data_IF_169315017718
#
_entry.id   IF_169315017718
#
_cell.length_a   1.000
_cell.length_b   1.000
_cell.length_c   1.000
_cell.angle_alpha   90.00
_cell.angle_beta   90.00
_cell.angle_gamma   90.00
#
_symmetry.space_group_name_H-M   'P 1'
#
loop_
_entity.id
_entity.type
_entity.pdbx_description
1 polymer ?
#
# COMPACT_ATOMS: atom_id res chain seq x y z
N UNK A 1 -5.48 8.96 -12.72
CA UNK A 1 -5.64 9.95 -11.75
C UNK A 1 -5.93 9.81 -10.46
N UNK A 2 -5.86 10.65 -9.42
CA UNK A 2 -6.49 10.82 -8.05
C UNK A 2 -8.04 10.61 -7.97
N UNK A 3 -8.10 9.35 -8.01
CA UNK A 3 -9.30 9.09 -7.85
C UNK A 3 -10.24 8.72 -6.41
N UNK A 4 -9.34 8.95 -5.62
CA UNK A 4 -10.31 8.96 -4.00
C UNK A 4 -8.98 9.11 -2.95
N UNK A 5 -9.47 9.36 -1.76
CA UNK A 5 -8.52 10.14 -0.56
C UNK A 5 -9.25 9.29 0.29
N UNK A 6 -8.39 8.94 1.71
CA UNK A 6 -9.07 8.47 2.92
C UNK A 6 -7.79 9.05 4.10
N UNK A 7 -8.40 9.20 4.91
CA UNK A 7 -7.64 9.36 6.30
C UNK A 7 -8.18 9.13 7.54
N UNK A 8 -7.45 8.59 8.43
CA UNK A 8 -7.98 8.15 9.73
C UNK A 8 -6.69 8.35 11.05
N UNK A 9 -6.97 8.64 11.86
CA UNK A 9 -6.00 8.05 13.27
C UNK A 9 -6.15 6.75 13.83
N UNK A 10 -5.25 5.91 14.25
CA UNK A 10 -5.39 4.96 15.14
C UNK A 10 -5.15 5.28 16.41
N UNK A 11 -5.25 6.38 17.52
CA UNK A 11 -5.16 6.47 18.44
C UNK A 11 -4.62 5.24 19.57
N UNK A 12 -3.72 4.26 18.87
CA UNK A 12 -3.29 3.26 19.81
C UNK A 12 -2.09 3.54 20.30
N UNK A 13 -1.19 3.98 19.82
CA UNK A 13 0.16 4.34 20.45
C UNK A 13 1.10 5.37 19.80
N UNK A 14 2.09 5.77 19.71
CA UNK A 14 3.12 6.80 19.54
C UNK A 14 3.83 6.33 17.90
N UNK A 15 4.28 5.04 18.27
CA UNK A 15 5.22 4.09 16.93
C UNK A 15 4.78 3.25 16.78
N UNK A 16 4.17 2.54 17.94
CA UNK A 16 3.60 1.23 17.37
C UNK A 16 2.47 0.59 16.53
N UNK A 17 2.64 0.00 15.50
CA UNK A 17 1.34 -0.41 14.65
C UNK A 17 0.32 -0.74 15.54
N UNK A 18 -1.38 -0.42 15.42
CA UNK A 18 -1.98 -0.92 15.63
C UNK A 18 -2.06 -2.31 15.32
N UNK A 19 -1.88 -4.00 16.28
CA UNK A 19 -1.77 -4.96 15.60
C UNK A 19 -3.30 -5.69 14.73
N UNK A 20 -4.11 -4.59 15.07
CA UNK A 20 -5.49 -5.05 13.99
C UNK A 20 -5.68 -4.21 12.68
N UNK A 21 -4.35 -3.17 12.72
CA UNK A 21 -4.70 -2.09 11.88
C UNK A 21 -5.86 -1.69 11.41
N UNK A 22 -6.64 -1.36 12.66
CA UNK A 22 -8.27 -0.81 12.14
C UNK A 22 -8.26 1.04 11.54
N UNK A 23 -7.24 1.46 12.63
CA UNK A 23 -6.99 3.22 11.69
C UNK A 23 -6.58 2.95 10.35
N UNK A 24 -5.55 2.09 9.65
CA UNK A 24 -5.17 2.26 8.64
C UNK A 24 -6.23 1.43 7.90
N UNK A 25 -6.92 0.53 8.32
CA UNK A 25 -8.37 -0.57 7.66
C UNK A 25 -9.23 0.56 7.03
N UNK A 26 -9.49 1.81 8.05
CA UNK A 26 -10.63 2.77 7.84
C UNK A 26 -10.30 3.72 6.95
N UNK A 27 -8.97 4.11 6.89
CA UNK A 27 -8.40 5.06 5.79
C UNK A 27 -8.39 4.50 4.09
N UNK A 28 -8.26 2.90 4.92
CA UNK A 28 -8.15 2.24 2.83
C UNK A 28 -9.72 2.30 2.46
N UNK A 29 -10.71 1.79 3.44
CA UNK A 29 -12.05 1.94 3.19
C UNK A 29 -12.63 3.33 2.37
N UNK A 30 -12.47 4.19 3.46
CA UNK A 30 -12.92 5.38 3.34
C UNK A 30 -12.12 5.88 1.63
N UNK A 31 -11.28 5.94 1.25
CA UNK A 31 -10.24 5.84 0.30
C UNK A 31 -10.61 4.95 -1.14
N UNK A 32 -11.18 3.83 -0.95
CA UNK A 32 -11.88 3.34 -1.91
C UNK A 32 -13.81 3.82 -1.95
N UNK A 33 -14.73 3.60 -0.50
CA UNK A 33 -15.34 4.88 -1.09
C UNK A 33 -15.39 5.77 -1.52
N UNK A 34 -14.42 6.71 -1.32
CA UNK A 34 -14.15 8.16 -1.66
C UNK A 34 -14.12 7.96 -3.37
N UNK A 35 -13.36 7.00 -3.98
CA UNK A 35 -13.49 6.97 -5.79
C UNK A 35 -14.29 6.20 -5.83
N UNK A 36 -15.26 5.26 -5.43
CA UNK A 36 -16.53 4.86 -5.70
C UNK A 36 -16.15 3.28 -6.52
N UNK A 37 -14.91 2.53 -5.94
CA UNK A 37 -14.51 1.35 -5.94
C UNK A 37 -14.48 0.19 -5.28
N UNK A 38 -14.97 -0.94 -5.16
CA UNK A 38 -14.55 -2.07 -4.51
C UNK A 38 -13.34 -2.35 -4.03
N UNK A 39 -12.91 -3.32 -2.96
CA UNK A 39 -11.49 -3.72 -3.07
C UNK A 39 -11.11 -4.52 -4.11
N UNK A 40 -11.99 -5.58 -4.49
CA UNK A 40 -11.62 -6.29 -5.72
C UNK A 40 -11.58 -5.75 -6.96
N UNK A 41 -11.74 -4.14 -7.36
CA UNK A 41 -10.95 -3.49 -8.39
C UNK A 41 -9.62 -3.42 -8.16
N UNK A 42 -8.91 -3.39 -7.56
CA UNK A 42 -7.88 -2.90 -6.97
C UNK A 42 -6.74 -4.21 -7.49
N UNK A 43 -6.08 -4.04 -8.71
CA UNK A 43 -4.93 -4.51 -8.97
C UNK A 43 -3.68 -4.18 -9.06
N UNK A 44 -3.11 -2.88 -8.27
CA UNK A 44 -1.96 -2.80 -7.39
C UNK A 44 -2.47 -2.06 -6.15
N UNK A 45 -1.08 -2.60 -5.76
CA UNK A 45 -0.61 -2.08 -4.03
C UNK A 45 0.39 -1.48 -4.08
N UNK A 46 0.57 -0.05 -3.27
CA UNK A 46 1.67 0.17 -3.37
C UNK A 46 1.85 0.16 -1.44
N UNK A 47 2.48 -0.69 -1.45
CA UNK A 47 2.53 -0.46 0.23
C UNK A 47 3.37 0.17 1.00
N UNK A 48 3.19 0.64 2.36
CA UNK A 48 3.87 0.92 3.31
C UNK A 48 4.98 0.79 3.45
N UNK A 49 4.95 -0.21 3.99
CA UNK A 49 6.25 -1.33 3.92
C UNK A 49 7.61 -0.72 4.64
N UNK A 50 7.75 -0.54 5.76
CA UNK A 50 8.91 0.28 6.06
C UNK A 50 10.06 -0.67 6.73
N UNK A 51 9.90 -2.17 5.99
CA UNK A 51 10.39 -3.31 6.26
C UNK A 51 10.39 -3.38 7.96
N UNK A 52 9.72 -3.16 8.57
CA UNK A 52 10.28 -3.20 10.38
C UNK A 52 8.50 -4.23 10.47
N UNK A 53 8.87 -5.53 10.85
CA UNK A 53 8.19 -6.93 11.41
C UNK A 53 6.50 -6.84 11.99
N UNK A 54 6.49 -6.19 12.68
CA UNK A 54 4.99 -5.85 13.04
C UNK A 54 4.61 -4.84 11.78
N UNK A 55 4.93 -3.78 11.48
CA UNK A 55 4.09 -3.01 10.47
C UNK A 55 3.65 -3.51 9.03
N UNK A 56 4.72 -4.63 8.84
CA UNK A 56 4.71 -5.37 7.31
C UNK A 56 3.58 -6.40 7.62
N UNK A 57 3.33 -6.87 8.85
CA UNK A 57 2.65 -8.27 8.68
C UNK A 57 1.12 -7.48 9.01
N UNK A 58 0.97 -6.59 10.07
CA UNK A 58 -0.42 -6.15 10.35
C UNK A 58 -0.73 -5.29 9.07
N UNK A 59 0.16 -4.23 7.97
CA UNK A 59 -0.56 -4.33 6.55
C UNK A 59 -0.73 -5.36 5.62
N UNK A 60 -0.29 -6.21 5.16
CA UNK A 60 -0.22 -7.22 4.51
C UNK A 60 -1.83 -8.38 5.41
N UNK A 61 -2.21 -8.29 6.80
CA UNK A 61 -3.30 -8.61 7.11
C UNK A 61 -4.45 -7.70 6.99
N UNK A 62 -3.85 -6.29 6.79
CA UNK A 62 -5.32 -5.46 6.93
C UNK A 62 -5.68 -5.16 5.22
N UNK A 63 -4.42 -5.17 3.59
CA UNK A 63 -4.74 -5.44 2.41
C UNK A 63 -5.22 -6.98 2.28
N UNK A 64 -5.12 -7.61 3.07
CA UNK A 64 -6.04 -9.11 2.85
C UNK A 64 -7.86 -9.23 2.83
N UNK A 65 -7.79 -7.91 3.58
CA UNK A 65 -9.28 -8.23 4.29
C UNK A 65 -9.96 -7.00 3.47
N UNK A 66 -9.04 -6.61 3.12
CA UNK A 66 -9.90 -5.15 2.67
C UNK A 66 -9.88 -5.32 1.47
N UNK A 67 -8.75 -5.77 0.28
CA UNK A 67 -8.54 -5.75 -1.01
C UNK A 67 -8.65 -7.29 -1.64
N UNK A 68 -8.04 -8.47 -0.71
CA UNK A 68 -7.40 -9.52 -0.96
C UNK A 68 -6.04 -9.88 -1.33
N UNK A 69 -5.91 -11.35 -1.68
CA UNK A 69 -4.31 -11.81 -2.03
C UNK A 69 -4.39 -11.12 -3.44
N UNK A 70 -5.34 -11.32 -4.06
CA UNK A 70 -4.69 -10.88 -5.76
C UNK A 70 -4.42 -9.71 -5.87
N UNK A 71 -3.83 -8.92 -5.67
CA UNK A 71 -3.22 -7.75 -6.31
C UNK A 71 -1.39 -7.77 -6.21
N UNK A 72 -1.11 -7.52 -7.54
CA UNK A 72 0.04 -7.18 -6.84
C UNK A 72 0.87 -6.23 -6.12
N UNK A 73 1.91 -6.51 -5.26
CA UNK A 73 1.99 -5.73 -3.84
C UNK A 73 3.38 -5.77 -4.13
N UNK A 74 3.66 -4.01 -4.27
CA UNK A 74 4.63 -3.41 -3.81
C UNK A 74 5.42 -2.69 -2.96
N UNK A 75 6.72 -2.39 -2.62
CA UNK A 75 7.17 -1.12 -1.85
C UNK A 75 8.33 -0.36 -2.60
N UNK A 76 8.82 0.62 -2.36
CA UNK A 76 9.76 1.57 -3.33
C UNK A 76 10.58 1.42 -2.16
N UNK A 77 10.29 1.09 -1.04
CA UNK A 77 11.45 1.55 0.01
C UNK A 77 12.91 0.92 0.51
N UNK A 78 12.55 -0.12 -0.15
CA UNK A 78 13.53 -1.28 -0.30
C UNK A 78 14.42 -0.97 -1.68
N UNK A 79 14.14 0.05 -2.02
CA UNK A 79 15.47 0.77 -3.52
C UNK A 79 15.73 2.41 -2.58
N UNK A 80 14.69 2.96 -2.57
CA UNK A 80 14.62 4.50 -2.19
C UNK A 80 15.26 4.37 -1.25
N UNK A 81 14.69 4.04 -0.04
CA UNK A 81 14.77 4.32 1.58
C UNK A 81 13.36 4.88 1.85
N UNK A 82 13.24 5.22 3.12
CA UNK A 82 12.20 6.01 3.68
C UNK A 82 12.55 7.34 4.26
N UNK A 83 11.96 8.10 3.29
CA UNK A 83 12.03 9.47 3.10
C UNK A 83 11.03 10.28 4.17
N UNK A 84 10.39 9.58 4.89
CA UNK A 84 9.52 10.12 5.94
C UNK A 84 8.38 11.37 5.41
N UNK A 85 8.10 11.93 5.27
CA UNK A 85 6.71 12.75 4.60
C UNK A 85 7.32 13.04 3.28
N UNK A 86 8.19 12.35 2.74
CA UNK A 86 8.90 12.47 1.12
C UNK A 86 8.22 11.19 0.54
N UNK A 87 8.59 10.45 1.42
CA UNK A 87 7.56 8.71 0.92
C UNK A 87 6.29 8.51 -0.01
N UNK A 88 5.45 9.10 0.75
CA UNK A 88 4.13 9.05 0.44
C UNK A 88 3.73 10.28 -1.48
N UNK A 89 4.63 11.08 -1.85
CA UNK A 89 5.18 11.80 -2.78
C UNK A 89 5.79 10.72 -3.79
N UNK A 90 6.94 10.26 -3.07
CA UNK A 90 7.49 9.32 -3.82
C UNK A 90 7.21 7.97 -4.49
N UNK A 91 6.06 7.54 -4.06
CA UNK A 91 4.92 6.18 -3.93
C UNK A 91 3.92 6.26 -4.69
N UNK A 92 3.18 8.19 -4.01
CA UNK A 92 2.00 8.23 -5.44
C UNK A 92 2.57 8.35 -6.70
N UNK A 93 4.00 9.35 -7.14
CA UNK A 93 4.15 9.53 -8.17
C UNK A 93 4.54 7.92 -8.92
N UNK A 94 5.56 7.18 -7.91
CA UNK A 94 5.38 6.07 -8.84
C UNK A 94 4.38 4.98 -9.05
N UNK A 95 3.37 5.15 -8.19
CA UNK A 95 1.56 4.12 -8.50
C UNK A 95 1.26 4.81 -9.80
N UNK A 96 1.46 6.29 -10.18
CA UNK A 96 1.21 6.46 -11.50
C UNK A 96 1.70 5.93 -12.56
N UNK A 97 3.17 6.38 -12.35
CA UNK A 97 3.73 5.49 -13.28
C UNK A 97 3.42 3.95 -13.86
N UNK A 98 3.36 3.24 -12.78
CA UNK A 98 2.77 1.68 -12.60
C UNK A 98 1.40 1.65 -14.08
N UNK A 99 0.62 3.06 -13.40
CA UNK A 99 -0.87 2.88 -14.16
C UNK A 99 -0.74 3.16 -15.53
N UNK A 100 0.23 4.00 -15.98
CA UNK A 100 1.07 5.10 -17.00
C UNK A 100 1.43 3.69 -17.94
N UNK A 101 2.52 3.03 -17.45
CA UNK A 101 3.46 2.56 -18.41
C UNK A 101 2.46 0.45 -17.73
N UNK A 102 1.75 0.23 -17.46
CA UNK A 102 1.37 -1.21 -17.20
C UNK A 102 1.96 -1.98 -16.50
N UNK A 103 3.42 -1.48 -15.57
CA UNK A 103 4.45 -1.69 -15.04
C UNK A 103 4.60 -1.76 -13.87
N UNK A 104 4.75 -2.93 -12.97
CA UNK A 104 4.38 -3.14 -11.69
C UNK A 104 6.40 -3.10 -11.55
N UNK A 105 6.82 -2.33 -10.37
CA UNK A 105 8.39 -2.45 -10.50
C UNK A 105 8.52 -3.36 -9.52
N UNK A 106 9.68 -4.42 -9.38
CA UNK A 106 10.20 -5.24 -7.98
C UNK A 106 10.47 -4.50 -6.80
N UNK A 107 9.78 -5.62 -5.63
CA UNK A 107 10.53 -4.90 -4.51
C UNK A 107 11.58 -5.74 -4.26
N UNK A 108 12.75 -4.56 -4.12
CA UNK A 108 14.10 -5.09 -3.45
C UNK A 108 13.84 -5.72 -2.28
N UNK A 109 15.11 -6.24 -2.28
CA UNK A 109 15.15 -7.74 -1.19
C UNK A 109 14.28 -8.39 -0.29
N UNK A 110 13.58 -8.95 -1.18
CA UNK A 110 12.14 -9.55 -0.20
C UNK A 110 12.33 -10.86 0.63
N UNK A 111 13.73 -11.26 0.71
CA UNK A 111 14.18 -12.30 0.82
C UNK A 111 13.09 -12.70 2.18
N UNK A 112 13.21 -13.68 3.10
CA UNK A 112 12.23 -13.67 3.60
C UNK A 112 11.18 -13.56 4.92
N UNK A 113 10.92 -12.99 3.58
CA UNK A 113 9.08 -12.28 3.72
C UNK A 113 8.30 -13.57 4.97
N UNK A 114 7.78 -12.87 5.75
CA UNK A 114 6.65 -13.17 6.93
C UNK A 114 6.06 -14.22 6.14
N UNK A 115 5.76 -15.85 6.76
CA UNK A 115 4.67 -16.13 6.47
C UNK A 115 3.06 -15.52 6.69
N UNK A 116 2.98 -15.09 7.56
CA UNK A 116 1.82 -14.17 7.77
C UNK A 116 1.72 -13.01 6.74
N UNK A 117 2.41 -12.68 5.97
CA UNK A 117 2.78 -11.44 5.16
C UNK A 117 2.08 -12.23 3.81
N UNK A 118 1.11 -13.41 3.69
CA UNK A 118 0.87 -13.95 2.34
C UNK A 118 0.10 -13.35 1.43
N UNK A 119 0.69 -12.19 0.64
CA UNK A 119 0.38 -11.64 -0.45
C UNK A 119 1.49 -11.90 -1.81
N UNK A 120 0.69 -11.30 -3.13
CA UNK A 120 1.54 -11.32 -3.61
C UNK A 120 2.37 -10.84 -3.93
N UNK A 121 3.59 -10.79 -3.61
CA UNK A 121 4.64 -9.26 -3.25
C UNK A 121 5.70 -9.85 -4.79
N UNK A 122 5.50 -8.32 -5.83
CA UNK A 122 6.46 -8.50 -6.96
C UNK A 122 7.99 -8.74 -6.50
N UNK A 123 8.17 -9.61 -6.69
CA UNK A 123 9.66 -9.47 -6.23
C UNK A 123 10.64 -10.30 -7.30
N UNK A 124 11.82 -10.28 -6.77
CA UNK A 124 13.13 -10.24 -8.31
C UNK A 124 13.21 -9.75 -9.40
N UNK A 125 11.61 -9.42 -10.51
CA UNK A 125 11.57 -8.77 -11.33
C UNK A 125 10.46 -8.12 -11.74
N UNK A 126 10.15 -7.34 -12.35
CA UNK A 126 9.24 -6.40 -12.12
C UNK A 126 8.12 -7.21 -13.03
N UNK A 127 6.57 -6.86 -13.24
CA UNK A 127 5.84 -7.51 -13.96
C UNK A 127 4.94 -6.57 -14.74
N UNK A 128 5.30 -6.67 -15.93
CA UNK A 128 3.93 -5.87 -17.05
C UNK A 128 2.20 -6.56 -16.52
N UNK A 129 1.48 -5.76 -15.93
CA UNK A 129 0.41 -5.55 -15.46
C UNK A 129 -0.53 -4.16 -16.34
N UNK A 130 -1.04 -4.74 -17.08
CA UNK A 130 -2.32 -3.61 -17.14
C UNK A 130 -2.91 -2.82 -15.86
N UNK A 131 -2.83 -1.95 -15.03
CA UNK A 131 -3.50 -1.30 -13.81
C UNK A 131 -4.27 0.02 -14.23
N UNK A 132 -5.43 -0.52 -13.35
CA UNK A 132 -6.56 0.28 -13.89
C UNK A 132 -6.86 1.12 -12.76
N UNK A 133 -6.70 0.70 -11.63
CA UNK A 133 -7.17 1.13 -10.09
C UNK A 133 -5.83 0.25 -9.31
N UNK A 134 -4.78 1.09 -8.65
CA UNK A 134 -3.84 0.98 -7.59
C UNK A 134 -4.63 1.85 -6.08
N UNK A 135 -3.62 1.60 -5.03
CA UNK A 135 -3.77 1.89 -4.48
C UNK A 135 -2.54 1.83 -3.59
N UNK A 136 -2.27 3.57 -2.93
CA UNK A 136 -0.99 3.92 -2.30
C UNK A 136 -1.05 4.42 -0.61
N UNK A 137 -0.04 3.63 0.28
CA UNK A 137 -0.86 3.50 1.47
C UNK A 137 0.46 4.01 2.33
N UNK A 138 0.10 4.97 3.16
CA UNK A 138 0.80 5.63 3.89
C UNK A 138 0.47 5.76 5.70
N UNK A 139 1.55 5.48 6.14
CA UNK A 139 1.45 4.97 7.66
C UNK A 139 2.34 5.74 8.83
N UNK A 140 1.81 6.64 9.21
CA UNK A 140 2.76 7.82 9.98
C UNK A 140 3.11 7.23 11.68
N UNK A 141 4.18 7.96 12.44
CA UNK A 141 4.05 8.08 13.69
C UNK A 141 2.99 9.19 14.09
N UNK A 142 2.18 8.64 15.45
CA UNK A 142 1.24 9.23 16.21
C UNK A 142 0.15 8.60 15.61
N UNK A 143 0.10 7.13 14.56
CA UNK A 143 -1.19 6.46 14.04
C UNK A 143 -1.59 7.13 13.10
N UNK A 144 -1.02 8.66 12.47
CA UNK A 144 -1.54 8.86 11.51
C UNK A 144 -1.79 7.96 10.10
N UNK A 145 -2.80 7.68 9.36
CA UNK A 145 -3.12 7.03 8.10
C UNK A 145 -3.46 7.84 7.24
N UNK A 146 -3.20 7.72 5.82
CA UNK A 146 -3.19 8.68 4.62
C UNK A 146 -3.11 7.44 3.27
N UNK A 147 -3.97 7.13 2.93
CA UNK A 147 -4.34 6.58 1.79
C UNK A 147 -5.02 6.71 0.36
N UNK A 148 -4.32 7.23 -0.80
CA UNK A 148 -4.50 7.30 -2.21
C UNK A 148 -5.24 6.41 -3.04
N UNK A 149 -6.42 6.28 -4.05
CA UNK A 149 -6.35 5.22 -4.92
C UNK A 149 -6.20 6.14 -6.13
N UNK A 150 -6.17 5.71 -7.18
CA UNK A 150 -5.39 5.92 -8.16
C UNK A 150 -6.51 5.36 -9.52
N UNK A 151 -6.94 5.82 -10.56
CA UNK A 151 -7.70 5.05 -11.61
C UNK A 151 -7.03 5.71 -12.68
N UNK A 152 -6.65 4.29 -13.67
CA UNK A 152 -6.89 5.22 -15.14
C UNK A 152 -7.41 6.16 -15.63
N UNK A 153 -7.44 6.98 -16.61
CA UNK A 153 -8.11 8.45 -16.97
C UNK A 153 -8.66 7.90 -17.75
#
# INVERSE_FOLDING_TARGET
>A
MVSGYGASAAAHHATAPDPLSAGAELAVRSALSDAGVAGTDVTHVNAHRTSTPLNDVSEARMIRRVVGQHPAVTSSKGVVGHALGAAGVIEAVATVLTIENGFVPPTAKPENLDPEADLDVVAKAGRELPVEVAVSDSFGFGGQNAVLVFSKA
#
